data_IF_777423372147
#
_entry.id   IF_777423372147
#
_cell.length_a   1.000
_cell.length_b   1.000
_cell.length_c   1.000
_cell.angle_alpha   90.00
_cell.angle_beta   90.00
_cell.angle_gamma   90.00
#
_symmetry.space_group_name_H-M   'P 1'
#
loop_
_entity.id
_entity.type
_entity.pdbx_description
1 polymer ?
#
# COMPACT_ATOMS: atom_id res chain seq x y z
N UNK A 1 -10.73 -18.35 12.57
CA UNK A 1 -10.89 -16.76 12.50
C UNK A 1 -9.10 -15.92 13.04
N UNK A 2 -9.16 -14.80 11.73
CA UNK A 2 -8.00 -14.24 12.35
C UNK A 2 -7.97 -12.81 12.45
N UNK A 3 -8.05 -12.12 13.21
CA UNK A 3 -8.17 -11.19 12.87
C UNK A 3 -7.27 -9.78 13.76
N UNK A 4 -6.81 -8.55 13.56
CA UNK A 4 -5.84 -7.68 13.72
C UNK A 4 -6.02 -5.85 14.07
N UNK A 5 -5.48 -5.69 14.57
CA UNK A 5 -5.95 -4.15 14.41
C UNK A 5 -4.61 -3.43 14.13
N UNK A 6 -5.29 -2.73 12.73
CA UNK A 6 -4.58 -1.95 11.83
C UNK A 6 -3.64 -0.72 12.60
N UNK A 7 -4.24 -0.14 14.17
CA UNK A 7 -3.38 0.83 14.28
C UNK A 7 -2.14 -0.14 15.41
N UNK A 8 -1.93 -1.18 15.67
CA UNK A 8 -0.92 -1.44 15.93
C UNK A 8 0.13 -2.03 15.24
N UNK A 9 -0.10 -2.14 13.94
CA UNK A 9 0.52 -2.95 12.83
C UNK A 9 1.35 -1.69 12.27
N UNK A 10 1.17 -0.13 12.82
CA UNK A 10 2.20 0.82 12.17
C UNK A 10 3.68 0.85 11.99
N UNK A 11 4.26 0.62 11.45
CA UNK A 11 5.42 0.69 11.46
C UNK A 11 5.73 2.07 10.53
N UNK A 12 7.38 3.19 10.97
CA UNK A 12 7.78 3.52 10.24
C UNK A 12 9.38 3.47 10.27
N UNK A 13 9.71 4.16 9.13
CA UNK A 13 11.40 4.21 9.07
C UNK A 13 11.64 5.34 8.34
N UNK A 14 12.60 6.36 8.64
CA UNK A 14 13.16 7.53 7.89
C UNK A 14 13.97 6.78 6.82
N UNK A 15 14.32 5.42 6.84
CA UNK A 15 15.45 4.55 5.83
C UNK A 15 14.79 4.12 5.02
N UNK A 16 13.22 3.66 5.07
CA UNK A 16 12.88 2.82 4.28
C UNK A 16 11.20 2.68 4.54
N UNK A 17 10.65 2.82 3.07
CA UNK A 17 9.77 1.97 3.50
C UNK A 17 8.85 0.98 3.78
N UNK A 18 8.27 0.67 5.20
CA UNK A 18 7.89 -0.16 5.78
C UNK A 18 6.66 -0.96 4.95
N UNK A 19 6.92 -2.55 5.23
CA UNK A 19 5.93 -3.46 4.91
C UNK A 19 5.72 -4.73 5.49
N UNK A 20 4.38 -4.74 6.49
CA UNK A 20 4.16 -5.59 7.36
C UNK A 20 3.18 -6.37 6.96
N UNK A 21 3.20 -8.00 6.87
CA UNK A 21 2.00 -8.09 6.67
C UNK A 21 0.84 -8.54 7.72
N UNK A 22 0.29 -8.30 7.61
CA UNK A 22 -1.51 -8.33 8.88
C UNK A 22 -1.92 -9.58 8.77
N UNK A 23 -2.74 -10.33 7.68
CA UNK A 23 -3.15 -11.26 7.73
C UNK A 23 -2.98 -12.40 6.27
N UNK A 24 -2.92 -13.41 6.45
CA UNK A 24 -3.27 -14.38 5.28
C UNK A 24 -4.01 -15.54 5.42
N UNK A 25 -4.69 -15.45 4.35
CA UNK A 25 -6.26 -16.91 4.82
C UNK A 25 -6.56 -17.29 3.53
N UNK A 26 -6.28 -18.63 3.31
CA UNK A 26 -6.81 -19.29 1.81
C UNK A 26 -6.01 -18.41 0.49
N UNK A 27 -4.74 -17.98 0.78
CA UNK A 27 -4.07 -17.68 -0.82
C UNK A 27 -4.37 -15.88 -0.62
N UNK A 28 -5.27 -15.24 -0.20
CA UNK A 28 -5.24 -14.04 0.19
C UNK A 28 -4.75 -12.95 1.28
N UNK A 29 -3.65 -12.30 1.16
CA UNK A 29 -2.70 -11.85 1.68
C UNK A 29 -3.26 -10.19 2.16
N UNK A 30 -3.33 -10.03 3.51
CA UNK A 30 -3.50 -8.50 3.52
C UNK A 30 -1.88 -7.87 4.33
N UNK A 31 -1.66 -6.53 3.62
CA UNK A 31 -0.34 -6.33 4.26
C UNK A 31 -0.42 -4.67 4.35
N UNK A 32 0.68 -3.95 5.16
CA UNK A 32 0.56 -2.59 5.55
C UNK A 32 1.76 -1.84 5.16
N UNK A 33 1.47 -1.06 4.22
CA UNK A 33 2.45 -0.31 3.67
C UNK A 33 2.55 1.19 4.64
N UNK A 34 3.91 1.37 5.18
CA UNK A 34 3.77 2.76 5.67
C UNK A 34 5.16 3.49 5.42
N UNK A 35 4.50 4.77 4.56
CA UNK A 35 5.20 5.98 4.47
C UNK A 35 5.97 7.38 5.17
N UNK A 36 7.29 6.97 5.45
CA UNK A 36 7.53 8.87 5.56
C UNK A 36 7.47 9.60 4.36
N UNK A 37 7.48 11.26 4.68
CA UNK A 37 7.19 12.12 3.33
C UNK A 37 8.52 11.80 2.33
N UNK A 38 8.19 11.58 1.89
CA UNK A 38 8.92 12.10 0.30
C UNK A 38 9.23 10.25 -0.31
N UNK A 39 8.60 9.43 0.78
CA UNK A 39 9.51 8.03 0.27
C UNK A 39 8.39 6.93 -0.83
N UNK A 40 9.17 6.19 -1.64
CA UNK A 40 7.80 5.84 -2.85
C UNK A 40 8.66 4.37 -2.57
N UNK A 41 7.81 3.51 -2.85
CA UNK A 41 7.85 2.18 -2.67
C UNK A 41 7.06 1.20 -4.24
N UNK A 42 7.70 0.68 -4.85
CA UNK A 42 7.54 -0.24 -6.12
C UNK A 42 6.41 -1.79 -5.33
N UNK A 43 5.58 -1.16 -5.73
CA UNK A 43 4.36 -2.39 -5.97
C UNK A 43 5.33 -3.71 -6.89
N UNK A 44 4.89 -4.96 -5.77
CA UNK A 44 5.01 -6.38 -6.35
C UNK A 44 4.29 -6.36 -7.61
N UNK A 45 5.25 -7.13 -8.99
CA UNK A 45 4.46 -7.88 -10.41
C UNK A 45 3.98 -9.28 -9.62
N UNK A 46 2.66 -9.44 -10.40
CA UNK A 46 2.52 -10.93 -10.22
C UNK A 46 1.15 -10.49 -9.64
N UNK A 47 0.81 -10.67 -9.02
CA UNK A 47 -0.90 -11.02 -8.41
C UNK A 47 -1.39 -9.96 -8.82
N UNK A 48 -2.87 -9.43 -8.79
CA UNK A 48 -3.90 -8.34 -8.71
C UNK A 48 -3.83 -8.01 -7.16
N UNK A 49 -4.45 -6.49 -7.13
CA UNK A 49 -3.70 -5.85 -5.87
C UNK A 49 -4.74 -4.85 -5.78
N UNK A 50 -5.72 -4.44 -4.31
CA UNK A 50 -6.34 -3.63 -4.24
C UNK A 50 -5.71 -2.94 -2.94
N UNK A 51 -5.48 -1.43 -3.17
CA UNK A 51 -4.89 -0.36 -2.30
C UNK A 51 -5.68 0.10 -1.93
N UNK A 52 -5.92 0.59 -0.47
CA UNK A 52 -6.77 1.24 0.31
C UNK A 52 -6.12 2.18 1.14
N UNK A 53 -6.13 3.44 0.76
CA UNK A 53 -5.39 4.55 1.16
C UNK A 53 -6.26 5.13 2.49
N UNK A 54 -5.20 4.40 4.08
CA UNK A 54 -6.28 4.49 5.35
C UNK A 54 -5.63 6.15 6.00
N UNK A 55 -4.58 6.72 5.42
CA UNK A 55 -3.68 8.06 6.47
C UNK A 55 -3.18 8.17 4.67
N UNK A 56 -3.17 9.61 4.92
CA UNK A 56 -2.19 10.47 4.21
C UNK A 56 -3.05 10.41 2.26
N UNK A 57 -2.01 10.86 1.61
CA UNK A 57 -2.20 10.79 -0.04
C UNK A 57 -1.25 10.20 -0.80
N UNK A 58 -1.59 9.39 -1.69
CA UNK A 58 -0.58 8.28 -1.98
C UNK A 58 -0.89 9.12 -3.88
N UNK A 59 0.21 8.77 -4.29
CA UNK A 59 0.44 8.83 -5.74
C UNK A 59 0.92 7.41 -6.61
N UNK A 60 -0.05 6.90 -7.51
CA UNK A 60 -0.38 5.85 -7.96
C UNK A 60 0.45 5.90 -9.37
N UNK A 61 1.30 5.13 -10.25
CA UNK A 61 2.10 5.89 -11.01
C UNK A 61 2.29 4.24 -11.44
N UNK A 62 0.92 4.27 -12.75
CA UNK A 62 1.10 2.63 -13.83
C UNK A 62 1.64 3.45 -15.16
N UNK A 63 2.64 2.85 -15.97
CA UNK A 63 3.27 3.34 -17.00
C UNK A 63 3.82 5.02 -16.98
N UNK A 64 3.20 5.70 -17.78
CA UNK A 64 2.54 7.20 -18.06
C UNK A 64 2.06 7.58 -17.30
N UNK A 65 0.70 7.10 -16.40
CA UNK A 65 -0.53 7.19 -15.91
C UNK A 65 -0.07 8.04 -14.34
N UNK A 66 -0.13 8.47 -13.99
CA UNK A 66 -0.49 9.10 -12.29
C UNK A 66 -1.73 9.60 -11.74
N UNK A 67 -2.19 9.06 -10.97
CA UNK A 67 -3.25 9.25 -9.97
C UNK A 67 -2.62 9.25 -8.36
N UNK A 68 -4.07 10.93 -7.74
CA UNK A 68 -3.46 10.98 -6.63
C UNK A 68 -4.99 10.30 -5.86
N UNK A 69 -4.14 9.53 -4.84
CA UNK A 69 -5.47 8.67 -4.01
C UNK A 69 -5.43 8.90 -2.76
N UNK A 70 -6.49 9.90 -2.48
CA UNK A 70 -6.53 10.22 -1.13
C UNK A 70 -7.04 9.06 0.33
N UNK A 71 -7.18 9.62 1.12
CA UNK A 71 -7.93 9.02 2.66
C UNK A 71 -9.41 7.93 1.68
N UNK A 72 -9.81 6.62 2.33
CA UNK A 72 -10.87 6.49 2.01
C UNK A 72 -11.30 5.68 0.82
N UNK A 73 -10.07 5.86 -0.20
CA UNK A 73 -10.29 5.93 -1.84
C UNK A 73 -9.48 4.10 -1.81
N UNK A 74 -10.07 3.57 -2.65
CA UNK A 74 -9.55 2.49 -3.07
C UNK A 74 -8.86 2.80 -4.56
N UNK A 75 -7.75 1.84 -4.91
CA UNK A 75 -7.06 1.41 -6.11
C UNK A 75 -7.29 0.46 -6.48
N UNK A 76 -7.39 -0.32 -7.56
CA UNK A 76 -7.08 -1.78 -8.17
C UNK A 76 -6.54 -1.91 -9.22
N UNK A 77 -5.55 -2.57 -9.21
CA UNK A 77 -4.12 -3.10 -10.27
C UNK A 77 -3.86 -3.99 -10.42
N UNK A 78 -4.20 -4.58 -12.21
CA UNK A 78 -4.00 -5.75 -12.45
C UNK A 78 -2.91 -6.58 -12.34
N UNK A 79 -2.97 -8.02 -12.49
CA UNK A 79 -2.18 -9.32 -12.60
C UNK A 79 -1.32 -8.46 -13.90
N UNK A 80 0.15 -8.54 -13.44
CA UNK A 80 1.38 -8.61 -14.02
C UNK A 80 1.56 -6.77 -14.24
N UNK A 81 0.91 -5.94 -13.72
CA UNK A 81 1.19 -4.62 -14.02
C UNK A 81 1.54 -3.74 -13.01
N UNK A 82 2.83 -3.61 -13.51
CA UNK A 82 4.13 -2.96 -12.47
C UNK A 82 3.97 -1.12 -12.71
N UNK A 83 3.71 -0.97 -11.45
CA UNK A 83 3.40 -0.14 -10.50
C UNK A 83 4.05 0.19 -9.03
N UNK A 84 4.17 1.78 -9.11
CA UNK A 84 4.63 2.29 -7.83
C UNK A 84 3.62 3.21 -6.74
N UNK A 85 4.29 3.37 -5.34
CA UNK A 85 3.34 4.37 -4.82
C UNK A 85 4.30 5.21 -4.24
N UNK A 86 3.86 6.72 -3.93
CA UNK A 86 4.78 7.45 -3.66
C UNK A 86 4.53 8.21 -2.77
N UNK A 87 4.60 8.28 -1.01
CA UNK A 87 4.33 9.47 -0.48
C UNK A 87 4.35 10.86 -0.75
N UNK A 88 3.26 11.62 -1.78
CA UNK A 88 4.15 13.23 -2.36
C UNK A 88 3.25 13.84 -1.27
N UNK A 89 2.86 13.33 0.10
CA UNK A 89 2.03 14.50 1.02
C UNK A 89 3.33 15.10 2.05
N UNK A 90 2.54 15.90 2.75
CA UNK A 90 3.39 16.31 4.01
C UNK A 90 3.63 15.16 5.32
N UNK A 91 2.54 14.66 5.33
CA UNK A 91 2.14 14.01 6.39
C UNK A 91 2.84 12.24 6.45
N UNK A 92 2.53 11.62 6.95
CA UNK A 92 2.51 9.87 7.05
C UNK A 92 1.58 9.63 6.06
N UNK A 93 1.87 8.19 5.72
CA UNK A 93 0.79 7.68 4.25
C UNK A 93 1.21 6.31 5.06
N UNK A 94 -0.57 5.92 5.06
CA UNK A 94 -0.36 4.09 4.99
C UNK A 94 -1.46 3.58 4.41
N UNK A 95 -1.05 2.54 4.10
CA UNK A 95 -1.98 1.96 2.68
C UNK A 95 -2.23 0.46 2.79
N UNK A 96 -3.30 -0.12 2.87
CA UNK A 96 -3.90 -1.03 3.21
C UNK A 96 -3.35 -2.03 1.38
N UNK A 97 -2.81 -3.16 1.87
CA UNK A 97 -2.78 -3.92 0.18
C UNK A 97 -3.35 -5.35 0.24
N UNK A 98 -4.13 -5.49 -0.46
CA UNK A 98 -5.32 -7.03 -0.38
C UNK A 98 -4.60 -7.67 -1.67
N UNK A 99 -4.08 -8.68 -1.55
CA UNK A 99 -3.80 -9.34 -2.63
C UNK A 99 -4.18 -10.63 -2.49
N UNK A 100 -4.03 -11.61 -4.17
CA UNK A 100 -3.60 -12.71 -3.45
C UNK A 100 -2.25 -13.47 -4.09
N UNK A 101 -2.03 -14.55 -3.10
CA UNK A 101 -0.81 -15.44 -3.23
C UNK A 101 0.47 -14.60 -2.03
#
# INVERSE_FOLDING_TARGET
>A
MQTVNIANARRFSLAEVQVGRLLEEGGLTCELVCFEAGQSWQGRPGAAVVYQVLEGEALVRVGDATERVGKGRLVALGEGEAHALENAGGGLLVVLAVRRG
#
